data_IF_628994055428
#
_entry.id   IF_628994055428
#
_cell.length_a   1.000
_cell.length_b   1.000
_cell.length_c   1.000
_cell.angle_alpha   90.00
_cell.angle_beta   90.00
_cell.angle_gamma   90.00
#
_symmetry.space_group_name_H-M   'P 1'
#
loop_
_entity.id
_entity.type
_entity.pdbx_description
1 polymer ?
#
# COMPACT_ATOMS: atom_id res chain seq x y z
N UNK A 1 -35.95 78.80 -4.75
CA UNK A 1 -36.50 77.39 -4.29
C UNK A 1 -36.18 76.41 -5.47
N UNK A 2 -35.44 75.59 -5.66
CA UNK A 2 -35.36 74.42 -6.72
C UNK A 2 -35.13 73.39 -5.89
N UNK A 3 -35.77 72.45 -6.17
CA UNK A 3 -36.15 71.01 -5.32
C UNK A 3 -34.77 70.21 -5.70
N UNK A 4 -33.99 69.18 -4.83
CA UNK A 4 -33.17 68.30 -5.21
C UNK A 4 -33.27 67.42 -6.16
N UNK A 5 -32.29 66.91 -7.01
CA UNK A 5 -32.24 65.50 -7.89
C UNK A 5 -31.94 64.27 -7.35
N UNK A 6 -32.82 63.50 -7.05
CA UNK A 6 -32.59 62.01 -6.67
C UNK A 6 -31.72 61.06 -7.59
N UNK A 7 -30.63 60.85 -6.79
CA UNK A 7 -29.98 59.52 -7.27
C UNK A 7 -30.52 58.50 -7.18
N UNK A 8 -30.86 57.92 -8.04
CA UNK A 8 -30.90 56.60 -7.96
C UNK A 8 -29.96 55.24 -7.64
N UNK A 9 -30.00 54.29 -6.99
CA UNK A 9 -28.43 53.17 -6.76
C UNK A 9 -28.38 52.55 -7.51
N UNK A 10 -27.15 52.58 -8.55
CA UNK A 10 -27.11 51.20 -9.40
C UNK A 10 -27.14 50.23 -8.50
N UNK A 11 -27.31 49.24 -9.00
CA UNK A 11 -27.33 47.73 -8.27
C UNK A 11 -26.72 47.18 -8.86
N UNK A 12 -25.84 46.58 -8.02
CA UNK A 12 -24.57 44.94 -7.98
C UNK A 12 -25.29 44.08 -8.01
N UNK A 13 -25.00 43.61 -9.35
CA UNK A 13 -25.35 42.30 -10.54
C UNK A 13 -23.56 41.41 -10.55
N UNK A 14 -22.67 41.79 -9.66
CA UNK A 14 -21.15 40.98 -9.71
C UNK A 14 -21.45 39.66 -8.92
N UNK A 15 -21.62 39.60 -7.89
CA UNK A 15 -21.47 38.62 -7.16
C UNK A 15 -22.09 37.15 -7.55
N UNK A 16 -22.85 36.63 -8.55
CA UNK A 16 -23.00 35.61 -9.18
C UNK A 16 -22.53 34.40 -9.99
N UNK A 17 -21.18 35.25 -10.41
CA UNK A 17 -20.67 34.60 -11.50
C UNK A 17 -19.63 33.85 -10.52
N UNK A 18 -18.93 34.16 -9.30
CA UNK A 18 -17.87 33.52 -8.99
C UNK A 18 -18.23 32.42 -8.23
N UNK A 19 -19.89 31.89 -7.97
CA UNK A 19 -20.21 30.69 -6.95
C UNK A 19 -20.17 29.77 -8.32
N UNK A 20 -20.83 29.59 -9.21
CA UNK A 20 -20.21 28.60 -10.56
C UNK A 20 -19.28 27.96 -10.65
N UNK A 21 -17.98 28.25 -10.48
CA UNK A 21 -16.56 27.74 -10.58
C UNK A 21 -16.42 26.84 -9.64
N UNK A 22 -17.03 26.90 -8.64
CA UNK A 22 -16.65 26.02 -7.53
C UNK A 22 -17.05 25.00 -7.35
N UNK A 23 -18.25 24.59 -8.35
CA UNK A 23 -18.99 23.43 -8.36
C UNK A 23 -18.04 21.94 -8.87
N UNK A 24 -17.24 22.12 -9.79
CA UNK A 24 -16.86 21.23 -11.06
C UNK A 24 -15.40 20.99 -10.43
N UNK A 25 -14.76 21.38 -9.33
CA UNK A 25 -14.23 20.20 -8.72
C UNK A 25 -14.54 18.80 -8.56
N UNK A 26 -14.60 18.14 -9.20
CA UNK A 26 -14.23 16.36 -9.20
C UNK A 26 -13.59 16.33 -8.17
N UNK A 27 -13.96 15.48 -7.24
CA UNK A 27 -12.61 15.42 -5.98
C UNK A 27 -11.97 14.18 -7.40
N UNK A 28 -10.83 14.55 -7.59
CA UNK A 28 -9.90 13.05 -8.13
C UNK A 28 -9.73 12.53 -7.44
N UNK A 29 -10.70 11.47 -8.16
CA UNK A 29 -10.84 9.94 -7.80
C UNK A 29 -9.63 9.57 -7.39
N UNK A 30 -8.62 9.23 -6.01
CA UNK A 30 -7.20 8.51 -5.69
C UNK A 30 -7.50 7.15 -6.66
N UNK A 31 -6.29 7.19 -7.38
CA UNK A 31 -6.40 5.97 -7.78
C UNK A 31 -5.98 5.18 -6.56
N UNK A 32 -7.17 4.30 -6.37
CA UNK A 32 -6.90 3.14 -5.28
C UNK A 32 -5.91 1.87 -6.27
N UNK A 33 -5.29 1.74 -5.92
CA UNK A 33 -4.33 0.74 -6.42
C UNK A 33 -5.18 -0.47 -5.72
N UNK A 34 -5.74 -1.47 -6.70
CA UNK A 34 -6.04 -3.05 -5.59
C UNK A 34 -7.91 -2.65 -5.18
N UNK A 35 -8.65 -3.67 -5.13
CA UNK A 35 -9.84 -3.58 -4.80
C UNK A 35 -10.08 -3.67 -3.07
N UNK A 36 -8.44 -3.91 -2.76
CA UNK A 36 -8.69 -4.08 -1.28
C UNK A 36 -8.83 -2.54 -0.52
N UNK A 37 -9.64 -2.39 0.31
CA UNK A 37 -9.78 -1.43 1.06
C UNK A 37 -9.10 -2.45 2.63
N UNK A 38 -7.27 -1.52 3.11
CA UNK A 38 -7.06 -2.69 4.27
C UNK A 38 -7.29 -2.17 5.27
N UNK A 39 -7.72 -3.45 6.53
CA UNK A 39 -8.13 -3.41 7.61
C UNK A 39 -7.20 -3.50 8.27
N UNK A 40 -6.97 -2.55 9.48
CA UNK A 40 -6.23 -2.83 10.78
C UNK A 40 -5.99 -4.22 11.01
N UNK A 41 -4.79 -4.32 11.49
CA UNK A 41 -4.43 -5.42 13.03
C UNK A 41 -4.18 -4.86 13.66
N UNK A 42 -3.50 -5.49 14.85
CA UNK A 42 -2.79 -5.56 16.17
C UNK A 42 -1.44 -4.80 15.54
N UNK A 43 -0.68 -5.50 14.68
CA UNK A 43 0.37 -5.53 14.21
C UNK A 43 0.58 -3.96 13.67
N UNK A 44 -0.32 -3.37 12.06
CA UNK A 44 -0.48 -2.21 11.47
C UNK A 44 -0.82 -1.40 12.92
N UNK A 45 -1.81 -1.49 13.51
CA UNK A 45 -1.90 -0.35 14.43
C UNK A 45 -0.58 -0.39 15.39
N UNK A 46 -0.49 -0.88 16.12
CA UNK A 46 1.12 -0.49 16.58
C UNK A 46 2.34 0.03 15.73
N UNK A 47 2.26 -0.51 14.95
CA UNK A 47 3.40 0.36 13.91
C UNK A 47 3.14 1.66 13.47
N UNK A 48 1.71 1.91 13.07
CA UNK A 48 1.30 3.47 12.97
C UNK A 48 1.22 4.35 14.24
N UNK A 49 1.28 4.03 15.28
CA UNK A 49 1.69 4.64 16.42
C UNK A 49 2.77 4.73 16.66
N UNK A 50 3.64 3.52 16.57
CA UNK A 50 5.31 4.03 16.90
C UNK A 50 5.90 5.13 15.69
N UNK A 51 5.32 4.94 14.44
CA UNK A 51 5.81 5.79 13.41
C UNK A 51 5.82 7.16 13.64
N UNK A 52 3.96 7.37 14.13
CA UNK A 52 4.12 8.91 14.20
C UNK A 52 4.87 9.14 15.85
N UNK A 53 4.86 8.54 16.48
CA UNK A 53 5.93 8.60 17.52
C UNK A 53 6.92 9.34 17.08
N UNK A 54 8.08 8.21 16.48
CA UNK A 54 9.37 8.69 15.85
C UNK A 54 8.77 10.03 14.73
N UNK A 55 7.94 10.61 14.02
CA UNK A 55 8.26 11.43 13.18
C UNK A 55 7.43 12.79 14.32
N UNK A 56 7.19 12.72 15.47
CA UNK A 56 6.94 13.59 16.24
C UNK A 56 8.03 13.79 17.15
N UNK A 57 9.28 12.95 17.25
CA UNK A 57 10.50 13.05 18.06
C UNK A 57 10.16 12.71 19.26
N UNK A 58 9.04 11.86 19.22
CA UNK A 58 8.71 11.16 20.91
C UNK A 58 9.58 10.01 20.95
N UNK A 59 10.66 10.06 21.15
CA UNK A 59 11.44 8.67 20.77
C UNK A 59 10.70 7.43 21.90
N UNK A 60 11.07 7.96 23.42
CA UNK A 60 10.33 7.69 24.69
C UNK A 60 9.21 6.77 24.64
N UNK A 61 8.41 7.77 23.32
CA UNK A 61 6.81 6.79 23.87
C UNK A 61 7.18 5.73 22.69
N UNK A 62 8.06 6.00 21.48
CA UNK A 62 7.95 5.14 20.15
C UNK A 62 8.77 3.90 20.93
N UNK A 63 9.58 3.40 21.54
CA UNK A 63 10.80 2.45 22.10
C UNK A 63 9.26 2.09 23.00
N UNK A 64 8.83 2.41 23.90
CA UNK A 64 7.62 1.77 24.70
C UNK A 64 7.23 1.45 23.71
N UNK A 65 6.01 1.59 23.07
CA UNK A 65 5.27 1.17 22.32
C UNK A 65 6.04 -0.24 21.02
N UNK A 66 6.80 0.19 20.36
CA UNK A 66 7.97 -1.00 20.40
C UNK A 66 8.00 -2.53 21.32
N UNK A 67 8.67 -2.29 22.38
CA UNK A 67 8.66 -3.01 23.52
C UNK A 67 7.33 -3.61 23.79
N UNK A 68 6.21 -3.12 24.04
CA UNK A 68 5.65 -4.20 24.74
C UNK A 68 4.13 -4.27 23.73
N UNK A 69 4.41 -3.99 21.95
CA UNK A 69 3.73 -3.77 21.27
C UNK A 69 3.60 -5.20 20.23
N UNK A 70 2.58 -5.10 19.20
CA UNK A 70 2.64 -6.51 18.03
C UNK A 70 3.53 -6.55 17.10
N UNK A 71 4.49 -5.51 16.94
CA UNK A 71 5.53 -5.06 16.13
C UNK A 71 6.97 -6.04 16.33
N UNK A 72 7.06 -5.84 17.52
CA UNK A 72 7.78 -6.75 18.86
C UNK A 72 7.87 -8.01 18.59
N UNK A 73 6.76 -8.31 18.87
CA UNK A 73 5.95 -9.86 18.96
C UNK A 73 5.82 -10.69 17.92
N UNK A 74 5.74 -10.06 16.75
CA UNK A 74 5.79 -10.45 16.06
C UNK A 74 6.98 -10.98 14.75
N UNK A 75 8.03 -9.53 15.18
CA UNK A 75 9.74 -9.77 15.25
C UNK A 75 9.45 -11.60 15.42
N UNK A 76 9.69 -11.46 17.15
CA UNK A 76 10.13 -12.42 17.72
C UNK A 76 9.55 -13.97 17.08
N UNK A 77 8.52 -13.77 16.87
CA UNK A 77 7.70 -15.29 16.16
C UNK A 77 8.48 -15.22 14.99
N UNK A 78 8.75 -13.98 13.81
CA UNK A 78 9.39 -14.30 12.46
C UNK A 78 10.56 -14.65 12.50
N UNK A 79 11.53 -14.27 13.53
CA UNK A 79 12.52 -14.53 13.42
C UNK A 79 13.61 -15.25 12.78
N UNK A 80 13.06 -16.57 12.55
CA UNK A 80 13.80 -17.24 11.52
C UNK A 80 13.61 -17.15 9.87
N UNK A 81 12.66 -16.47 9.77
CA UNK A 81 12.50 -15.85 8.61
C UNK A 81 12.97 -14.32 7.99
N UNK A 82 13.25 -13.74 9.26
CA UNK A 82 13.50 -12.28 8.86
C UNK A 82 15.22 -12.15 9.05
N UNK A 83 15.66 -10.60 8.88
CA UNK A 83 16.87 -10.60 8.42
C UNK A 83 17.65 -10.83 9.71
N UNK A 84 18.86 -11.24 10.13
CA UNK A 84 19.09 -11.60 11.48
C UNK A 84 20.13 -10.64 12.14
N UNK A 85 19.37 -10.15 13.55
CA UNK A 85 19.25 -8.87 14.23
C UNK A 85 18.42 -7.54 13.72
N UNK A 86 17.36 -7.98 13.11
CA UNK A 86 16.79 -7.28 12.70
C UNK A 86 15.65 -6.16 14.22
N UNK A 87 15.56 -7.18 15.03
CA UNK A 87 14.93 -6.40 16.19
C UNK A 87 15.57 -5.92 16.95
N UNK A 88 17.30 -6.49 17.52
CA UNK A 88 18.34 -6.13 18.46
C UNK A 88 18.49 -4.07 17.32
N UNK A 89 18.23 -4.25 16.26
CA UNK A 89 18.64 -2.68 15.45
C UNK A 89 17.70 -1.78 15.51
N UNK A 90 16.57 -2.72 15.65
CA UNK A 90 15.03 -1.58 15.69
C UNK A 90 15.50 -0.71 16.97
N UNK A 91 15.33 -1.64 18.09
CA UNK A 91 15.72 -1.41 19.43
C UNK A 91 16.74 -0.29 19.56
N UNK A 92 17.76 -0.79 19.11
CA UNK A 92 18.92 0.67 18.90
C UNK A 92 18.93 1.57 19.01
N UNK A 93 18.19 1.89 17.33
CA UNK A 93 17.69 2.89 17.00
C UNK A 93 16.95 3.85 17.59
N UNK A 94 15.82 2.93 18.00
CA UNK A 94 14.85 3.55 19.28
C UNK A 94 15.53 4.44 20.25
N UNK A 95 15.96 3.44 20.67
CA UNK A 95 16.70 3.79 22.15
C UNK A 95 17.96 5.17 21.65
N UNK A 96 18.52 5.34 20.66
CA UNK A 96 19.45 6.27 20.21
C UNK A 96 18.81 7.97 19.91
N UNK A 97 17.68 7.40 19.55
CA UNK A 97 16.62 8.23 18.91
C UNK A 97 16.77 8.63 17.35
N UNK A 98 17.36 7.75 16.46
CA UNK A 98 17.42 7.65 15.35
C UNK A 98 16.51 7.22 13.96
N UNK A 99 15.45 8.91 14.01
CA UNK A 99 14.40 8.54 12.94
C UNK A 99 14.65 7.94 12.01
N UNK A 100 15.67 8.07 11.21
CA UNK A 100 15.77 7.35 9.81
C UNK A 100 16.07 6.03 9.58
N UNK A 101 16.93 5.89 10.67
CA UNK A 101 17.72 4.01 11.21
C UNK A 101 16.21 3.50 11.49
N UNK A 102 15.57 3.98 12.16
CA UNK A 102 13.89 3.14 13.15
C UNK A 102 13.31 3.42 11.24
N UNK A 103 12.50 3.67 10.79
CA UNK A 103 11.82 3.84 10.13
C UNK A 103 12.46 3.04 8.72
N UNK A 104 13.55 2.96 8.90
CA UNK A 104 14.38 1.74 7.49
C UNK A 104 14.63 0.73 8.05
N UNK A 105 14.79 0.15 9.63
CA UNK A 105 14.13 -1.19 10.21
C UNK A 105 12.61 -1.41 9.90
N UNK A 106 11.99 -0.41 10.13
CA UNK A 106 11.01 -1.07 9.87
C UNK A 106 9.95 -1.19 8.80
N UNK A 107 10.76 -0.42 7.71
CA UNK A 107 10.67 -0.74 6.37
C UNK A 107 10.74 -1.76 6.34
N UNK A 108 12.27 -2.46 6.30
CA UNK A 108 12.91 -3.93 6.17
C UNK A 108 12.22 -4.85 6.93
N UNK A 109 11.96 -4.44 8.15
CA UNK A 109 10.43 -5.88 9.09
C UNK A 109 9.21 -5.97 7.80
N UNK A 110 8.38 -5.25 7.25
CA UNK A 110 7.35 -5.17 6.61
C UNK A 110 7.55 -5.91 5.14
N UNK A 111 8.89 -5.73 4.36
CA UNK A 111 8.84 -6.03 3.40
C UNK A 111 9.27 -7.63 3.72
N UNK A 112 10.28 -7.63 4.47
CA UNK A 112 10.12 -9.35 5.31
C UNK A 112 8.74 -10.18 5.11
N UNK A 113 7.93 -8.74 6.18
CA UNK A 113 6.79 -9.58 5.93
C UNK A 113 6.23 -9.67 4.33
N UNK A 114 5.82 -9.27 3.93
CA UNK A 114 5.63 -8.63 2.26
C UNK A 114 6.54 -10.29 1.63
N UNK A 115 7.24 -10.30 1.42
CA UNK A 115 7.86 -11.25 1.13
C UNK A 115 7.48 -12.78 1.64
N UNK A 116 7.53 -12.94 2.82
CA UNK A 116 7.69 -14.03 3.44
C UNK A 116 6.00 -14.50 2.73
N UNK A 117 4.79 -13.40 3.01
CA UNK A 117 3.44 -14.18 2.46
C UNK A 117 3.68 -14.33 0.69
N UNK A 118 4.42 -13.65 -0.18
CA UNK A 118 4.19 -13.79 -1.34
C UNK A 118 5.22 -15.22 -1.49
N UNK A 119 5.59 -15.47 -0.91
CA UNK A 119 6.58 -17.15 -0.74
C UNK A 119 5.67 -18.04 -0.39
N UNK A 120 4.82 -17.86 0.34
CA UNK A 120 3.82 -18.88 1.07
C UNK A 120 2.88 -19.12 0.05
N UNK A 121 2.22 -17.79 -0.67
CA UNK A 121 1.18 -17.52 -1.42
C UNK A 121 1.76 -18.59 -3.08
N UNK A 122 2.76 -18.44 -3.25
CA UNK A 122 3.45 -19.03 -4.03
C UNK A 122 3.21 -20.67 -3.91
N UNK A 123 3.78 -21.59 -3.05
CA UNK A 123 3.82 -22.39 -2.52
C UNK A 123 2.12 -23.12 -2.13
N UNK A 124 1.79 -22.12 -2.07
CA UNK A 124 0.09 -22.36 -2.03
C UNK A 124 -0.63 -22.42 -3.18
N UNK A 125 -0.65 -21.68 -4.20
CA UNK A 125 -0.75 -21.74 -5.41
C UNK A 125 -0.19 -22.59 -6.54
N UNK A 126 1.31 -22.99 -6.11
CA UNK A 126 1.58 -24.73 -6.81
C UNK A 126 1.01 -25.73 -6.12
N UNK A 127 0.56 -25.90 -5.29
CA UNK A 127 -0.30 -26.90 -5.12
C UNK A 127 -1.48 -27.54 -5.95
N UNK A 128 -1.18 -29.32 -6.03
CA UNK A 128 -1.70 -29.55 -7.59
C UNK A 128 -2.98 -30.17 -6.09
N UNK A 129 -3.36 -30.75 -5.89
CA UNK A 129 -4.30 -31.82 -4.92
C UNK A 129 -5.95 -30.81 -4.41
N UNK A 130 -5.50 -29.45 -4.37
CA UNK A 130 -6.75 -28.85 -4.58
C UNK A 130 -7.28 -27.71 -6.03
N UNK A 131 -8.98 -27.95 -5.99
CA UNK A 131 -9.29 -27.42 -7.16
C UNK A 131 -8.73 -26.02 -7.33
N UNK A 132 -8.58 -25.79 -8.68
CA UNK A 132 -7.94 -24.39 -8.77
C UNK A 132 -9.01 -23.21 -8.15
N UNK A 133 -10.07 -23.35 -8.23
CA UNK A 133 -11.10 -22.45 -7.53
C UNK A 133 -10.70 -21.70 -6.01
N UNK A 134 -10.04 -23.55 -5.39
CA UNK A 134 -10.12 -23.00 -3.78
C UNK A 134 -8.52 -22.20 -3.67
N UNK A 135 -7.64 -22.96 -4.50
CA UNK A 135 -6.31 -22.37 -4.97
C UNK A 135 -6.21 -20.96 -5.04
N UNK A 136 -6.85 -20.67 -6.17
CA UNK A 136 -7.20 -19.10 -6.22
C UNK A 136 -7.74 -18.20 -5.10
N UNK A 137 -9.14 -18.60 -4.56
CA UNK A 137 -9.45 -18.12 -3.21
C UNK A 137 -8.51 -17.67 -2.32
N UNK A 138 -7.53 -19.20 -1.72
CA UNK A 138 -6.49 -18.84 -0.82
C UNK A 138 -6.03 -17.81 -1.47
N UNK A 139 -5.16 -17.88 -2.25
CA UNK A 139 -4.32 -16.56 -3.39
C UNK A 139 -4.62 -15.57 -2.96
N UNK A 140 -5.79 -14.48 -3.27
CA UNK A 140 -6.44 -13.59 -2.89
C UNK A 140 -6.60 -13.12 -1.75
N UNK A 141 -6.87 -14.36 -0.16
CA UNK A 141 -6.35 -14.25 1.21
C UNK A 141 -4.73 -13.41 1.44
N UNK A 142 -4.11 -14.38 0.49
CA UNK A 142 -2.53 -13.83 1.11
C UNK A 142 -2.66 -12.88 -0.06
N UNK A 143 -3.17 -12.24 -1.28
CA UNK A 143 -2.84 -10.77 -1.46
C UNK A 143 -3.48 -9.59 -0.90
N UNK A 144 -4.35 -9.69 -0.07
CA UNK A 144 -5.31 -9.06 1.16
C UNK A 144 -4.51 -8.77 1.92
N UNK A 145 -3.04 -9.91 2.61
CA UNK A 145 -2.88 -9.80 3.63
C UNK A 145 -1.07 -9.30 3.21
N UNK A 146 -0.69 -9.54 1.77
CA UNK A 146 0.25 -8.29 1.28
C UNK A 146 0.17 -7.08 1.36
N UNK A 147 -1.55 -7.19 0.66
CA UNK A 147 -1.18 -5.65 0.80
C UNK A 147 -1.49 -4.48 1.65
N UNK A 148 -2.31 -5.52 3.22
CA UNK A 148 -2.38 -4.75 4.37
C UNK A 148 -0.78 -3.99 4.90
N UNK A 149 0.18 -5.25 4.76
CA UNK A 149 1.34 -4.73 5.05
C UNK A 149 2.20 -3.91 4.60
N UNK A 150 1.95 -4.09 2.80
CA UNK A 150 3.34 -3.39 1.84
C UNK A 150 2.71 -2.05 1.81
N UNK A 151 1.52 -1.75 1.74
CA UNK A 151 0.87 0.18 1.78
C UNK A 151 1.10 0.64 3.07
N UNK A 152 1.39 -0.20 4.38
CA UNK A 152 2.12 0.84 5.42
C UNK A 152 3.44 1.42 5.17
N UNK A 153 4.13 0.43 4.18
CA UNK A 153 5.58 1.11 3.64
C UNK A 153 5.81 1.26 2.65
N UNK A 154 5.23 1.03 1.60
CA UNK A 154 5.17 2.03 0.15
C UNK A 154 5.49 3.08 0.28
N UNK A 155 5.23 3.82 0.64
CA UNK A 155 5.97 5.29 0.51
C UNK A 155 7.37 5.17 0.62
N UNK A 156 8.34 4.60 1.84
CA UNK A 156 9.23 4.33 2.51
C UNK A 156 10.07 3.74 1.51
N UNK A 157 9.40 2.49 1.14
CA UNK A 157 9.95 2.07 -0.10
C UNK A 157 10.33 2.56 -1.62
N UNK A 158 9.67 3.71 -1.61
CA UNK A 158 9.01 4.09 -2.68
C UNK A 158 10.52 5.65 -2.59
N UNK A 159 10.53 5.59 -1.61
CA UNK A 159 11.71 6.66 -1.46
C UNK A 159 13.09 6.04 -1.66
N UNK A 160 13.32 4.69 -0.84
CA UNK A 160 14.31 4.06 -1.02
C UNK A 160 14.71 3.65 -2.24
N UNK A 161 14.10 2.75 -2.71
CA UNK A 161 14.42 2.29 -3.90
C UNK A 161 12.80 2.29 -5.12
N UNK A 162 12.90 3.60 -5.98
CA UNK A 162 11.38 3.71 -6.56
C UNK A 162 11.00 2.69 -7.57
N UNK A 163 12.19 2.46 -8.06
CA UNK A 163 11.90 0.83 -8.71
C UNK A 163 11.55 -0.52 -8.29
N UNK A 164 11.85 -0.61 -7.48
CA UNK A 164 11.34 -1.65 -6.64
C UNK A 164 9.46 -1.86 -6.06
N UNK A 165 9.39 -0.11 -5.77
CA UNK A 165 7.88 0.28 -5.36
C UNK A 165 7.33 -0.31 -6.35
N UNK A 166 7.13 0.40 -7.65
CA UNK A 166 6.84 -0.06 -8.98
C UNK A 166 6.30 -1.35 -9.41
N UNK A 167 7.74 -1.65 -9.17
CA UNK A 167 7.64 -3.17 -9.67
C UNK A 167 6.40 -3.96 -8.61
N UNK A 168 6.77 -3.91 -7.39
CA UNK A 168 5.99 -4.91 -6.46
C UNK A 168 4.31 -4.08 -6.62
N UNK A 169 3.77 -2.81 -6.93
CA UNK A 169 2.63 -2.35 -7.01
C UNK A 169 2.30 -2.99 -8.38
N UNK A 170 2.44 -3.00 -9.68
CA UNK A 170 2.66 -3.58 -10.87
C UNK A 170 2.54 -5.31 -10.59
N UNK A 171 3.29 -5.79 -10.07
CA UNK A 171 2.99 -7.36 -9.98
C UNK A 171 1.80 -7.64 -8.97
N UNK A 172 1.44 -6.90 -7.95
CA UNK A 172 0.26 -6.68 -7.12
C UNK A 172 -1.23 -6.80 -7.76
N UNK A 173 -1.11 -5.97 -8.71
CA UNK A 173 -2.18 -5.46 -9.35
C UNK A 173 -2.43 -7.01 -10.78
N UNK A 174 -1.07 -7.13 -11.04
CA UNK A 174 -1.63 -7.98 -11.72
C UNK A 174 -1.79 -9.37 -11.53
N UNK A 175 -1.41 -10.18 -10.40
CA UNK A 175 -1.91 -11.27 -9.83
C UNK A 175 -3.06 -10.54 -9.50
N UNK A 176 -3.94 -9.57 -8.91
CA UNK A 176 -5.34 -9.43 -8.23
C UNK A 176 -5.95 -9.58 -9.52
N UNK A 177 -6.09 -9.35 -10.52
CA UNK A 177 -6.21 -9.42 -12.33
C UNK A 177 -6.41 -10.92 -12.46
N UNK A 178 -5.29 -11.60 -12.33
CA UNK A 178 -5.91 -13.44 -12.39
C UNK A 178 -6.57 -13.95 -11.16
N UNK A 179 -7.05 -13.13 -9.77
CA UNK A 179 -7.23 -13.69 -8.74
C UNK A 179 -8.69 -13.52 -8.97
N UNK A 180 -9.21 -12.12 -9.79
CA UNK A 180 -10.25 -11.76 -9.63
C UNK A 180 -10.96 -12.68 -11.20
N UNK A 181 -9.96 -12.97 -12.09
CA UNK A 181 -10.97 -13.78 -13.61
C UNK A 181 -10.96 -12.83 -14.69
N UNK A 182 -9.53 -12.12 -14.80
CA UNK A 182 -9.52 -11.02 -15.54
C UNK A 182 -10.57 -10.47 -15.73
N UNK A 183 -10.27 -9.31 -15.38
CA UNK A 183 -10.47 -7.93 -15.85
C UNK A 183 -8.78 -7.55 -15.59
N UNK A 184 -8.38 -7.84 -17.39
CA UNK A 184 -6.95 -7.22 -17.98
C UNK A 184 -6.93 -6.00 -17.31
N UNK A 185 -6.08 -5.69 -16.30
CA UNK A 185 -5.82 -3.83 -15.87
C UNK A 185 -5.16 -3.69 -17.36
N UNK A 186 -5.79 -2.68 -18.28
CA UNK A 186 -6.05 -2.30 -19.45
C UNK A 186 -6.29 -0.80 -18.97
N UNK A 187 -5.43 0.04 -18.15
CA UNK A 187 -5.54 1.50 -17.74
C UNK A 187 -5.23 1.92 -19.07
N UNK A 188 -6.00 2.05 -19.62
CA UNK A 188 -6.10 2.83 -21.56
C UNK A 188 -7.77 3.58 -20.83
N UNK A 189 -7.41 4.96 -20.68
CA UNK A 189 -9.06 5.91 -20.62
C UNK A 189 -9.41 5.71 -22.19
N UNK A 190 -10.18 4.77 -22.23
CA UNK A 190 -11.00 4.97 -23.50
C UNK A 190 -12.01 5.55 -23.45
N UNK A 191 -12.23 6.98 -23.91
CA UNK A 191 -13.51 8.11 -24.51
C UNK A 191 -14.40 7.36 -24.34
N UNK A 192 -15.46 8.21 -24.47
CA UNK A 192 -17.00 7.39 -24.35
C UNK A 192 -17.55 7.47 -25.84
N UNK A 193 -16.80 6.72 -26.78
CA UNK A 193 -17.59 6.43 -28.15
C UNK A 193 -17.53 4.69 -28.71
N UNK A 194 -17.42 4.40 -27.89
CA UNK A 194 -17.48 2.76 -27.86
C UNK A 194 -18.58 1.93 -27.23
N UNK A 195 -20.17 2.38 -27.99
CA UNK A 195 -21.45 1.68 -27.60
C UNK A 195 -21.26 0.20 -29.11
N UNK A 196 -20.18 -0.88 -28.02
CA UNK A 196 -20.76 -2.14 -28.96
C UNK A 196 -20.27 -2.78 -27.76
N UNK A 197 -21.28 -3.27 -26.97
CA UNK A 197 -21.71 -4.46 -25.92
C UNK A 197 -20.95 -5.95 -26.70
N UNK A 198 -19.90 -6.25 -26.53
CA UNK A 198 -19.50 -7.58 -26.83
C UNK A 198 -19.39 -7.91 -24.94
N UNK A 199 -20.11 -8.52 -24.67
CA UNK A 199 -20.03 -9.52 -23.96
C UNK A 199 -18.45 -9.70 -23.41
N UNK A 200 -17.59 -9.24 -22.60
CA UNK A 200 -15.91 -9.30 -22.48
C UNK A 200 -16.46 -10.95 -21.67
N UNK A 201 -16.00 -11.75 -22.35
CA UNK A 201 -15.85 -13.22 -21.26
C UNK A 201 -15.41 -12.47 -19.76
N UNK A 202 -15.73 -13.47 -18.99
CA UNK A 202 -15.65 -12.85 -17.92
C UNK A 202 -14.39 -14.70 -17.40
N UNK A 203 -13.34 -14.67 -17.35
CA UNK A 203 -12.10 -15.25 -17.47
C UNK A 203 -12.23 -16.15 -15.36
N UNK A 204 -12.25 -17.08 -15.40
CA UNK A 204 -12.30 -17.95 -14.46
C UNK A 204 -11.12 -17.12 -13.66
N UNK A 205 -10.65 -17.28 -12.38
CA UNK A 205 -9.33 -17.25 -12.04
C UNK A 205 -8.62 -18.27 -11.92
N UNK A 206 -7.34 -17.78 -12.24
CA UNK A 206 -6.38 -18.62 -12.84
C UNK A 206 -5.23 -18.68 -11.79
N UNK A 207 -4.70 -19.76 -10.74
CA UNK A 207 -4.44 -19.94 -9.77
C UNK A 207 -2.42 -19.43 -10.61
N UNK A 208 -2.65 -20.09 -11.27
CA UNK A 208 -1.05 -21.21 -11.85
C UNK A 208 -0.49 -19.21 -12.68
N UNK A 209 -1.47 -18.43 -13.20
CA UNK A 209 -0.80 -17.10 -13.49
C UNK A 209 -0.84 -16.49 -12.32
N UNK A 210 -1.43 -16.56 -11.58
CA UNK A 210 -1.17 -15.39 -9.81
C UNK A 210 0.21 -15.78 -9.43
N UNK A 211 1.00 -16.39 -9.79
CA UNK A 211 2.15 -17.54 -9.57
C UNK A 211 3.47 -16.29 -9.62
N UNK A 212 3.90 -16.01 -11.13
CA UNK A 212 4.40 -15.23 -11.65
C UNK A 212 5.07 -13.86 -10.99
N UNK A 213 3.82 -13.43 -10.79
CA UNK A 213 3.83 -11.59 -10.08
C UNK A 213 4.06 -12.42 -8.94
N UNK A 214 3.60 -12.77 -7.96
CA UNK A 214 3.72 -13.43 -6.90
C UNK A 214 4.90 -13.71 -6.74
N UNK A 215 5.62 -14.20 -7.29
CA UNK A 215 7.49 -14.60 -7.05
C UNK A 215 8.28 -13.37 -7.48
N UNK A 216 7.64 -12.59 -7.95
CA UNK A 216 8.13 -11.31 -8.95
C UNK A 216 8.37 -9.73 -7.70
N UNK A 217 7.27 -10.30 -7.04
CA UNK A 217 6.87 -9.58 -5.52
C UNK A 217 8.26 -9.97 -4.12
N UNK A 218 8.37 -11.10 -4.44
CA UNK A 218 9.25 -11.80 -3.43
C UNK A 218 10.54 -11.61 -3.92
N UNK A 219 10.97 -11.32 -5.33
CA UNK A 219 12.34 -11.80 -5.01
C UNK A 219 13.21 -10.07 -5.29
N UNK A 220 11.90 -9.17 -5.87
CA UNK A 220 11.95 -7.56 -5.54
C UNK A 220 12.39 -7.09 -4.50
N UNK A 221 11.24 -7.68 -3.27
CA UNK A 221 11.67 -7.32 -1.53
C UNK A 221 12.37 -8.16 -1.50
N UNK A 222 13.18 -9.64 -1.65
CA UNK A 222 14.63 -10.08 -1.58
C UNK A 222 16.10 -8.55 -1.77
N UNK A 223 15.64 -8.68 -2.98
CA UNK A 223 16.58 -7.75 -3.56
C UNK A 223 16.91 -5.88 -2.26
N UNK A 224 15.49 -5.47 -2.13
CA UNK A 224 15.53 -4.62 -1.25
C UNK A 224 15.97 -5.14 0.20
N UNK A 225 15.85 -6.03 0.91
CA UNK A 225 15.96 -6.24 1.83
C UNK A 225 17.57 -6.25 2.26
N UNK A 226 18.13 -7.21 1.04
CA UNK A 226 19.77 -6.94 1.71
C UNK A 226 20.40 -6.21 0.76
N UNK A 227 19.78 -5.14 0.33
CA UNK A 227 20.42 -3.65 -0.10
C UNK A 227 20.33 -2.98 1.39
N UNK A 228 19.03 -2.83 1.81
CA UNK A 228 18.96 -1.97 3.16
C UNK A 228 19.55 -2.79 4.55
N UNK A 229 20.17 -4.00 4.30
CA UNK A 229 20.64 -4.37 5.25
C UNK A 229 22.04 -4.49 5.48
N UNK A 230 23.03 -4.29 3.98
CA UNK A 230 24.67 -4.11 4.08
C UNK A 230 24.95 -2.84 4.44
N UNK A 231 23.68 -1.94 4.13
CA UNK A 231 23.60 -0.12 4.72
C UNK A 231 23.91 -0.15 6.56
N UNK A 232 23.74 -1.25 6.92
CA UNK A 232 23.53 -1.60 8.73
C UNK A 232 24.97 -2.01 9.28
N UNK A 233 25.97 -2.60 8.23
CA UNK A 233 26.93 -3.36 8.47
C UNK A 233 28.43 -2.25 8.40
#
# INVERSE_FOLDING_TARGET
MRPPRSCAPRVWLAPLAAALVVLAMEPAAAHHVGAYVPRDNEISANFKQIKFSIQARKFDVALRLFETGAVRGEMRAQAARLPAGLEEATHAALVAGDGPRSERCLMVFFAALVRNLALDADRRLAGTKEAPAARAAAGQKFLEAIWRYYNLVDFAVGQYDPKAAVTVRLAFEEAEGYAQGGKAAGGGSAGPEARGVTARAVTAPDPEKMREPVQRMARTLSGLIEASITAWR
#
